data_IF_767740155782
#
_entry.id   IF_767740155782
#
_cell.length_a   1.000
_cell.length_b   1.000
_cell.length_c   1.000
_cell.angle_alpha   90.00
_cell.angle_beta   90.00
_cell.angle_gamma   90.00
#
_symmetry.space_group_name_H-M   'P 1'
#
loop_
_entity.id
_entity.type
_entity.pdbx_description
1 polymer ?
#
# COMPACT_ATOMS: atom_id res chain seq x y z
N UNK A 1 -8.92 25.78 46.39
CA UNK A 1 -8.04 24.60 45.60
C UNK A 1 -8.47 24.07 44.72
N UNK A 2 -8.45 24.95 43.23
CA UNK A 2 -8.92 24.55 41.82
C UNK A 2 -8.02 23.22 41.30
N UNK A 3 -7.99 22.29 41.16
CA UNK A 3 -7.31 21.39 40.27
C UNK A 3 -8.17 21.03 38.85
N UNK A 4 -7.44 21.56 38.29
CA UNK A 4 -7.17 21.70 36.75
C UNK A 4 -7.23 20.24 36.37
N UNK A 5 -8.36 19.37 35.91
CA UNK A 5 -7.85 18.33 34.96
C UNK A 5 -7.47 18.71 33.79
N UNK A 6 -6.31 18.10 33.48
CA UNK A 6 -5.32 18.64 32.15
C UNK A 6 -5.92 17.23 31.44
N UNK A 7 -6.85 17.78 30.48
CA UNK A 7 -7.34 16.30 29.34
C UNK A 7 -5.51 15.98 28.93
N UNK A 8 -5.81 14.12 28.84
CA UNK A 8 -4.47 13.93 27.95
C UNK A 8 -4.14 14.96 26.40
N UNK A 9 -2.96 15.25 26.15
CA UNK A 9 -2.69 15.91 25.52
C UNK A 9 -2.52 14.77 24.35
N UNK A 10 -3.50 14.95 22.85
CA UNK A 10 -3.32 14.36 21.80
C UNK A 10 -1.67 14.20 21.65
N UNK A 11 -1.44 13.44 21.01
CA UNK A 11 0.39 13.39 20.66
C UNK A 11 -0.07 14.10 19.67
N UNK A 12 1.30 14.80 19.07
CA UNK A 12 1.27 16.04 17.82
C UNK A 12 0.92 14.88 16.47
N UNK A 13 0.79 15.60 15.79
CA UNK A 13 -0.36 14.87 14.75
C UNK A 13 0.99 13.65 14.06
N UNK A 14 2.08 14.49 13.86
CA UNK A 14 3.63 13.45 13.68
C UNK A 14 3.51 12.33 14.45
N UNK A 15 3.33 12.31 15.51
CA UNK A 15 3.64 10.97 16.41
C UNK A 15 2.43 9.85 16.30
N UNK A 16 1.62 10.37 15.99
CA UNK A 16 0.71 9.78 15.94
C UNK A 16 0.53 9.11 14.45
N UNK A 17 0.70 9.50 13.32
CA UNK A 17 0.92 8.86 12.36
C UNK A 17 0.96 7.64 12.20
N UNK A 18 2.79 8.03 12.66
CA UNK A 18 3.71 6.63 12.64
C UNK A 18 3.34 5.55 13.38
N UNK A 19 2.62 5.99 14.20
CA UNK A 19 2.09 4.89 15.71
C UNK A 19 1.04 4.07 15.17
N UNK A 20 0.43 4.69 14.59
CA UNK A 20 -0.97 4.60 13.42
C UNK A 20 -0.63 3.52 12.65
N UNK A 21 0.21 3.97 11.41
CA UNK A 21 1.08 2.86 10.63
C UNK A 21 1.92 1.66 11.12
N UNK A 22 2.51 1.37 12.08
CA UNK A 22 2.79 0.56 12.91
C UNK A 22 2.01 -0.30 13.87
N UNK A 23 0.75 0.18 14.25
CA UNK A 23 -0.20 -0.78 14.83
C UNK A 23 -1.14 -1.12 14.02
N UNK A 24 -1.59 -0.46 12.21
CA UNK A 24 -2.22 -0.54 11.78
C UNK A 24 -2.95 -2.36 11.58
N UNK A 25 -1.72 -3.25 10.92
CA UNK A 25 -1.76 -4.49 10.73
C UNK A 25 -2.10 -5.53 11.92
N UNK A 26 -2.05 -4.80 12.91
CA UNK A 26 -2.16 -6.19 14.34
C UNK A 26 -3.71 -6.14 14.62
N UNK A 27 -4.67 -5.23 13.86
CA UNK A 27 -5.88 -5.67 14.66
C UNK A 27 -7.18 -4.22 13.53
N UNK A 28 -8.22 -4.78 13.13
CA UNK A 28 -9.37 -4.11 12.44
C UNK A 28 -9.45 -2.62 12.79
N UNK A 29 -9.47 -2.57 14.41
CA UNK A 29 -9.60 -1.57 14.60
C UNK A 29 -8.67 -0.55 14.36
N UNK A 30 -7.46 -0.86 14.49
CA UNK A 30 -5.85 0.18 14.32
C UNK A 30 -5.97 0.49 12.65
N UNK A 31 -6.09 -0.55 11.89
CA UNK A 31 -6.40 -0.13 10.76
C UNK A 31 -7.91 0.52 10.12
N UNK A 32 -9.06 0.66 10.72
CA UNK A 32 -9.58 1.84 10.49
C UNK A 32 -9.72 2.86 10.92
N UNK A 33 -9.13 2.91 12.44
CA UNK A 33 -8.37 4.31 13.08
C UNK A 33 -6.97 5.13 12.24
N UNK A 34 -6.48 4.47 10.95
CA UNK A 34 -5.38 4.70 10.39
C UNK A 34 -6.16 5.53 9.65
N UNK A 35 -6.99 4.54 9.10
CA UNK A 35 -7.63 4.74 7.57
C UNK A 35 -8.71 6.34 7.87
N UNK A 36 -9.48 6.20 8.79
CA UNK A 36 -10.27 7.45 9.79
C UNK A 36 -9.11 8.33 9.38
N UNK A 37 -7.97 8.65 10.06
CA UNK A 37 -6.99 9.56 10.29
C UNK A 37 -6.88 10.03 9.58
N UNK A 38 -6.23 9.24 8.19
CA UNK A 38 -6.00 9.93 6.84
C UNK A 38 -6.76 10.58 6.00
N UNK A 39 -8.23 9.95 6.16
CA UNK A 39 -9.19 10.86 5.79
C UNK A 39 -9.73 11.69 6.08
N UNK A 40 -9.29 12.31 6.97
CA UNK A 40 -9.55 13.46 7.96
C UNK A 40 -8.77 14.71 8.13
N UNK A 41 -7.94 14.49 6.84
CA UNK A 41 -7.08 15.43 7.11
C UNK A 41 -6.07 16.08 7.43
N UNK A 42 -5.89 15.57 8.81
CA UNK A 42 -4.90 15.70 9.68
C UNK A 42 -3.37 15.47 9.51
N UNK A 43 -2.70 14.60 8.30
CA UNK A 43 -1.78 14.26 8.36
C UNK A 43 -1.63 15.61 7.19
N UNK A 44 -0.62 16.62 7.16
CA UNK A 44 -0.10 17.63 6.34
C UNK A 44 1.54 17.41 6.04
N UNK A 45 1.73 18.93 6.18
CA UNK A 45 3.48 19.17 5.67
C UNK A 45 4.19 18.68 6.68
N UNK A 46 3.89 19.13 8.03
CA UNK A 46 4.35 18.42 9.33
C UNK A 46 4.62 17.35 9.83
N UNK A 47 3.84 16.72 9.37
CA UNK A 47 3.59 15.28 9.72
C UNK A 47 4.72 14.56 8.85
N UNK A 48 5.34 15.16 7.65
CA UNK A 48 6.26 14.34 7.04
C UNK A 48 7.55 14.49 7.60
N UNK A 49 7.72 13.85 8.30
CA UNK A 49 9.41 13.43 9.01
C UNK A 49 9.91 12.34 8.66
N UNK A 50 11.47 11.99 9.02
CA UNK A 50 11.88 10.82 8.42
C UNK A 50 11.41 9.47 9.30
N UNK A 51 11.13 9.75 10.48
CA UNK A 51 9.91 8.70 11.15
C UNK A 51 8.62 8.33 9.93
N UNK A 52 8.05 9.26 9.76
CA UNK A 52 6.68 9.13 8.72
C UNK A 52 7.24 8.09 7.62
N UNK A 53 8.12 8.58 7.11
CA UNK A 53 8.78 7.47 5.59
C UNK A 53 9.27 6.67 5.76
N UNK A 54 9.93 6.30 7.28
CA UNK A 54 10.20 4.75 7.56
C UNK A 54 8.66 4.03 8.29
N UNK A 55 8.25 4.51 9.25
CA UNK A 55 6.69 3.76 8.79
C UNK A 55 6.70 3.44 7.85
N UNK A 56 5.75 4.31 6.92
CA UNK A 56 4.98 3.95 5.70
C UNK A 56 6.11 2.90 5.07
N UNK A 57 7.22 3.01 4.62
CA UNK A 57 7.96 1.74 4.03
C UNK A 57 7.94 0.44 4.50
N UNK A 58 8.14 0.47 5.69
CA UNK A 58 7.56 -0.36 6.69
C UNK A 58 5.61 -1.21 6.81
N UNK A 59 4.88 -0.16 6.72
CA UNK A 59 3.78 -0.96 6.20
C UNK A 59 3.80 -1.63 4.83
N UNK A 60 4.41 -0.52 3.94
CA UNK A 60 3.96 -0.97 2.09
C UNK A 60 4.56 -2.68 2.20
N UNK A 61 5.67 -2.48 3.13
CA UNK A 61 6.93 -3.90 3.50
C UNK A 61 6.03 -5.31 3.62
N UNK A 62 5.28 -4.55 5.31
CA UNK A 62 4.33 -5.98 5.49
C UNK A 62 3.01 -6.46 4.49
N UNK A 63 2.66 -5.53 4.06
CA UNK A 63 1.16 -5.51 3.13
C UNK A 63 1.73 -6.33 1.68
N UNK A 64 2.76 -6.10 0.91
CA UNK A 64 3.68 -6.78 -0.05
C UNK A 64 3.90 -8.18 0.59
N UNK A 65 4.29 -8.52 1.96
CA UNK A 65 4.76 -9.40 2.53
C UNK A 65 3.26 -10.75 2.78
N UNK A 66 1.95 -10.05 2.60
CA UNK A 66 1.15 -10.98 3.65
C UNK A 66 0.49 -12.03 3.03
N UNK A 67 0.57 -13.04 3.02
CA UNK A 67 0.34 -14.46 2.47
C UNK A 67 -1.26 -14.32 2.67
N UNK A 68 -1.94 -15.25 1.44
CA UNK A 68 -3.44 -15.55 1.07
C UNK A 68 -4.44 -15.37 2.44
N UNK A 69 -5.00 -14.54 2.59
CA UNK A 69 -5.78 -14.52 3.56
C UNK A 69 -6.67 -15.89 3.74
N UNK A 70 -7.11 -16.43 4.99
CA UNK A 70 -7.72 -17.78 5.40
C UNK A 70 -8.72 -17.18 5.46
N UNK A 71 -9.48 -16.07 6.28
CA UNK A 71 -10.74 -16.07 6.56
C UNK A 71 -10.97 -14.58 6.15
N UNK A 72 -12.50 -13.85 6.15
CA UNK A 72 -12.35 -12.68 6.01
C UNK A 72 -12.21 -11.51 6.44
N UNK A 73 -11.87 -11.96 7.97
CA UNK A 73 -11.45 -10.86 8.97
C UNK A 73 -10.28 -10.81 8.60
N UNK A 74 -9.49 -11.47 8.96
CA UNK A 74 -8.05 -11.53 8.13
C UNK A 74 -7.89 -10.55 7.24
N UNK A 75 -8.54 -10.06 6.03
CA UNK A 75 -8.66 -9.10 5.07
C UNK A 75 -8.65 -7.96 5.17
N UNK A 76 -9.90 -7.40 6.55
CA UNK A 76 -9.96 -5.76 6.84
C UNK A 76 -9.23 -5.52 6.79
N UNK A 77 -8.20 -5.75 7.92
CA UNK A 77 -6.72 -4.65 8.52
C UNK A 77 -6.18 -4.68 7.06
N UNK A 78 -5.65 -5.47 6.42
CA UNK A 78 -5.29 -5.12 5.21
C UNK A 78 -5.58 -4.50 3.82
N UNK A 79 -7.05 -4.42 3.58
CA UNK A 79 -7.92 -4.02 2.59
C UNK A 79 -7.71 -2.44 3.85
N UNK A 80 -7.95 -1.72 4.60
CA UNK A 80 -7.80 -0.33 5.19
C UNK A 80 -6.70 0.13 5.29
N UNK A 81 -5.21 -0.64 5.64
CA UNK A 81 -3.28 0.28 5.30
C UNK A 81 -3.34 -0.18 4.11
N UNK A 82 -4.20 -0.75 3.07
CA UNK A 82 -3.81 -0.45 1.46
C UNK A 82 -4.86 0.83 1.15
N UNK A 83 -5.74 0.89 1.52
CA UNK A 83 -6.52 1.94 0.93
C UNK A 83 -5.21 3.66 1.58
N UNK A 84 -5.29 3.53 3.26
CA UNK A 84 -5.12 4.46 4.05
C UNK A 84 -3.29 4.51 2.73
N UNK A 85 -2.24 4.16 2.78
CA UNK A 85 -1.40 4.17 1.75
C UNK A 85 -1.55 4.84 0.43
N UNK A 86 -2.28 4.18 -0.27
CA UNK A 86 -2.51 5.09 -1.41
C UNK A 86 -2.95 6.71 -1.40
N UNK A 87 -3.72 6.76 -0.30
CA UNK A 87 -4.36 7.74 0.13
C UNK A 87 -3.77 9.17 0.64
N UNK A 88 -2.24 8.16 1.55
CA UNK A 88 -1.13 9.42 1.86
C UNK A 88 -0.32 9.84 0.63
N UNK A 89 -0.07 8.78 -0.58
CA UNK A 89 0.85 8.98 -1.82
C UNK A 89 -0.20 10.13 -2.16
N UNK A 90 -1.50 10.20 -2.44
CA UNK A 90 -2.46 11.07 -2.76
C UNK A 90 -2.06 12.58 -2.02
N UNK A 91 -1.90 12.64 -1.14
CA UNK A 91 -1.56 14.14 -0.41
C UNK A 91 -0.84 14.84 -1.17
N UNK A 92 -1.34 16.37 -1.58
CA UNK A 92 -0.49 17.16 -2.61
C UNK A 92 0.93 17.81 -1.34
N UNK A 93 1.10 17.22 -0.51
CA UNK A 93 2.20 17.81 0.28
C UNK A 93 3.26 16.67 0.19
N UNK A 94 2.79 15.59 0.36
CA UNK A 94 3.97 14.41 0.03
C UNK A 94 4.91 14.36 -0.84
N UNK A 95 6.08 14.24 0.09
CA UNK A 95 7.32 14.56 -0.87
C UNK A 95 7.64 13.05 -1.21
N UNK A 96 7.82 12.82 -2.80
CA UNK A 96 8.22 11.31 -3.13
C UNK A 96 9.60 11.23 -3.45
N UNK A 97 10.61 12.26 -2.94
CA UNK A 97 12.33 12.08 -2.85
C UNK A 97 12.44 11.79 -1.84
N UNK A 98 11.85 11.82 -0.69
CA UNK A 98 12.03 11.51 0.59
C UNK A 98 11.13 9.96 0.87
N UNK A 99 10.18 9.68 0.18
CA UNK A 99 10.33 8.48 0.20
C UNK A 99 11.19 7.53 -0.64
N UNK A 100 11.40 8.10 -1.62
CA UNK A 100 12.64 7.30 -2.81
C UNK A 100 13.32 6.84 -2.08
N UNK A 101 14.05 7.51 -0.99
CA UNK A 101 14.95 7.33 -0.14
C UNK A 101 15.28 5.94 0.64
N UNK A 102 13.90 5.74 1.25
CA UNK A 102 13.35 5.15 2.21
C UNK A 102 13.48 3.12 1.46
N UNK A 103 12.92 3.26 -0.19
CA UNK A 103 12.89 2.52 -1.19
C UNK A 103 13.29 1.46 -1.02
N UNK A 104 13.55 0.44 -0.74
CA UNK A 104 14.51 -0.42 -0.54
C UNK A 104 14.16 -2.32 -1.35
N UNK A 105 14.90 -2.71 -1.73
CA UNK A 105 14.89 -4.16 -2.80
C UNK A 105 13.50 -5.07 -2.03
N UNK A 106 13.35 -4.89 -0.49
CA UNK A 106 12.43 -5.57 0.55
C UNK A 106 11.03 -5.08 -0.14
N UNK A 107 11.18 -4.16 -0.85
CA UNK A 107 9.58 -3.08 -1.12
C UNK A 107 9.39 -3.60 -3.05
N UNK A 108 10.51 -3.54 -3.39
CA UNK A 108 10.53 -2.94 -4.90
C UNK A 108 10.23 -4.23 -5.92
N UNK A 109 11.36 -5.41 -5.05
CA UNK A 109 10.69 -6.84 -5.29
C UNK A 109 9.83 -7.16 -5.25
N UNK A 110 9.01 -7.47 -3.98
CA UNK A 110 7.61 -8.37 -3.47
C UNK A 110 6.49 -7.50 -4.50
N UNK A 111 6.60 -5.77 -4.68
CA UNK A 111 5.73 -5.05 -5.57
C UNK A 111 5.70 -5.68 -7.16
N UNK A 112 6.80 -5.41 -7.88
CA UNK A 112 6.94 -6.18 -9.58
C UNK A 112 6.28 -7.31 -9.23
N UNK A 113 6.62 -8.45 -8.58
CA UNK A 113 6.40 -10.23 -8.31
C UNK A 113 4.49 -10.14 -8.10
N UNK A 114 4.15 -9.16 -7.35
CA UNK A 114 2.89 -9.18 -7.18
C UNK A 114 2.06 -8.64 -8.20
N UNK A 115 2.42 -7.28 -8.84
CA UNK A 115 2.17 -6.68 -9.72
C UNK A 115 1.70 -7.69 -10.97
N UNK A 116 2.69 -8.78 -11.05
CA UNK A 116 3.17 -9.50 -12.08
C UNK A 116 1.97 -11.15 -11.86
N UNK A 117 1.31 -10.77 -11.17
CA UNK A 117 0.13 -12.20 -10.33
C UNK A 117 0.68 -13.24 -9.97
N UNK A 118 2.13 -13.40 -9.60
CA UNK A 118 3.27 -14.52 -9.30
C UNK A 118 2.69 -14.95 -7.70
N UNK A 119 2.82 -13.50 -6.88
CA UNK A 119 2.24 -13.62 -5.76
C UNK A 119 0.90 -12.87 -5.27
N UNK A 120 0.21 -12.73 -5.92
CA UNK A 120 -1.35 -12.25 -5.89
C UNK A 120 -1.94 -12.70 -4.74
N UNK A 121 -2.79 -11.85 -3.66
CA UNK A 121 -4.25 -12.38 -3.26
C UNK A 121 -5.30 -12.60 -3.74
N UNK A 122 -5.77 -11.67 -4.84
CA UNK A 122 -6.69 -11.14 -5.22
C UNK A 122 -7.73 -12.23 -5.32
N UNK A 123 -7.25 -13.19 -6.23
CA UNK A 123 -8.47 -14.44 -6.32
C UNK A 123 -9.04 -14.93 -5.12
N UNK A 124 -8.62 -15.44 -4.07
CA UNK A 124 -8.76 -15.52 -2.67
C UNK A 124 -9.34 -14.72 -2.01
N UNK A 125 -8.95 -13.44 -2.03
CA UNK A 125 -9.68 -12.07 -1.47
C UNK A 125 -10.99 -12.10 -2.11
N UNK A 126 -11.52 -12.03 -3.41
CA UNK A 126 -12.36 -11.76 -4.00
C UNK A 126 -13.65 -12.92 -3.74
N UNK A 127 -13.31 -14.47 -3.42
CA UNK A 127 -13.89 -15.05 -2.85
C UNK A 127 -14.63 -15.04 -1.77
N UNK A 128 -12.82 -14.73 -0.23
CA UNK A 128 -13.84 -14.36 0.60
C UNK A 128 -14.79 -13.23 0.84
N UNK A 129 -14.76 -12.22 0.11
CA UNK A 129 -15.99 -11.20 0.31
C UNK A 129 -16.77 -11.32 -0.29
N UNK A 130 -17.29 -12.37 -1.52
CA UNK A 130 -18.08 -13.01 -2.35
C UNK A 130 -18.84 -14.07 -1.26
N UNK A 131 -18.28 -14.74 -0.52
CA UNK A 131 -18.99 -15.75 0.35
C UNK A 131 -19.22 -15.48 1.98
N UNK A 132 -18.69 -14.78 2.60
CA UNK A 132 -19.15 -14.00 3.75
C UNK A 132 -20.58 -13.58 3.85
N UNK A 133 -21.35 -13.43 5.19
CA UNK A 133 -22.61 -13.29 5.17
C UNK A 133 -22.74 -11.41 5.12
N UNK A 134 -23.52 -11.31 5.00
CA UNK A 134 -24.26 -9.66 4.69
C UNK A 134 -24.49 -8.61 6.14
N UNK A 135 -24.33 -9.65 6.92
CA UNK A 135 -24.41 -8.52 8.05
C UNK A 135 -23.33 -8.64 8.83
N UNK A 136 -21.73 -9.78 8.72
CA UNK A 136 -20.59 -9.38 8.55
C UNK A 136 -20.01 -8.58 8.05
N UNK A 137 -20.70 -8.50 6.81
CA UNK A 137 -20.27 -6.88 6.04
C UNK A 137 -20.35 -5.61 6.62
N UNK A 138 -21.58 -5.69 6.92
CA UNK A 138 -22.07 -4.27 7.29
C UNK A 138 -21.50 -3.68 8.77
N UNK A 139 -20.61 -4.95 9.27
CA UNK A 139 -20.35 -4.81 10.83
C UNK A 139 -18.79 -4.11 10.75
N UNK A 140 -18.21 -4.74 9.42
CA UNK A 140 -16.91 -4.36 8.96
C UNK A 140 -16.85 -3.97 7.45
N UNK A 141 -17.28 -3.38 7.18
CA UNK A 141 -17.17 -2.32 5.99
C UNK A 141 -15.81 -2.72 5.23
N UNK A 142 -15.46 -2.41 4.14
CA UNK A 142 -13.99 -2.76 3.51
C UNK A 142 -14.27 -1.63 2.53
N UNK A 143 -13.29 -0.53 2.35
CA UNK A 143 -13.30 0.03 1.24
C UNK A 143 -13.25 -0.27 -0.55
N UNK A 144 -13.97 0.47 -1.32
CA UNK A 144 -14.37 0.24 -2.51
C UNK A 144 -12.88 -0.47 -3.13
N UNK A 145 -12.05 0.30 -3.10
CA UNK A 145 -10.63 0.03 -3.83
C UNK A 145 -9.66 -0.19 -2.79
N UNK A 146 -9.68 -1.41 -2.31
CA UNK A 146 -8.86 -2.04 -1.20
C UNK A 146 -8.28 -3.54 -1.53
N UNK A 147 -8.53 -4.05 -2.58
CA UNK A 147 -7.91 -4.91 -3.11
C UNK A 147 -6.57 -5.23 -3.62
N UNK A 148 -6.00 -6.12 -3.53
CA UNK A 148 -4.67 -6.61 -3.69
C UNK A 148 -3.90 -6.00 -5.22
N UNK A 149 -4.86 -6.65 -6.03
CA UNK A 149 -4.37 -5.90 -7.81
C UNK A 149 -4.21 -4.33 -7.56
N UNK A 150 -5.32 -3.68 -7.23
CA UNK A 150 -5.70 -2.86 -7.04
C UNK A 150 -4.44 -2.00 -6.66
N UNK A 151 -4.31 -2.18 -5.31
CA UNK A 151 -3.27 -1.83 -4.95
C UNK A 151 -1.64 -2.07 -4.77
N UNK A 152 -1.31 -2.87 -6.31
CA UNK A 152 0.17 -3.22 -6.57
C UNK A 152 0.18 -2.99 -7.71
N UNK A 153 -0.85 -2.14 -8.03
CA UNK A 153 -0.70 -1.65 -9.85
C UNK A 153 -0.73 -0.19 -9.58
N UNK A 154 -1.70 0.52 -8.38
CA UNK A 154 -1.70 1.79 -7.65
C UNK A 154 -0.65 1.95 -7.41
N UNK A 155 0.20 1.52 -6.61
CA UNK A 155 1.46 1.71 -5.82
C UNK A 155 2.77 1.86 -6.72
N UNK A 156 3.06 0.33 -7.49
CA UNK A 156 3.78 0.63 -8.57
C UNK A 156 3.88 1.13 -9.57
N UNK A 157 2.45 2.21 -9.92
CA UNK A 157 1.84 3.10 -11.07
C UNK A 157 2.91 4.60 -10.18
N UNK A 158 2.55 5.13 -8.84
CA UNK A 158 3.09 5.98 -8.32
C UNK A 158 4.19 5.83 -7.92
N UNK A 159 5.03 4.82 -7.62
CA UNK A 159 6.46 5.01 -7.36
C UNK A 159 7.47 5.16 -8.84
N UNK A 160 6.77 4.92 -9.98
CA UNK A 160 7.28 4.55 -11.43
C UNK A 160 7.29 6.10 -11.67
N UNK A 161 6.67 6.90 -11.59
CA UNK A 161 5.94 8.12 -12.41
C UNK A 161 6.56 9.51 -11.51
N UNK A 162 6.67 9.06 -9.60
CA UNK A 162 7.21 10.37 -9.04
C UNK A 162 8.22 9.50 -8.27
N UNK A 163 8.98 8.71 -8.33
CA UNK A 163 10.23 8.43 -8.10
C UNK A 163 11.40 8.35 -9.18
N UNK A 164 11.46 9.46 -9.97
CA UNK A 164 12.56 9.34 -11.22
C UNK A 164 13.80 8.81 -10.81
N UNK A 165 14.16 8.48 -9.38
CA UNK A 165 15.62 7.77 -8.90
C UNK A 165 15.16 6.26 -9.23
N UNK A 166 14.21 5.91 -8.91
CA UNK A 166 14.10 4.36 -9.01
C UNK A 166 13.82 3.48 -9.95
N UNK A 167 12.91 4.83 -11.12
CA UNK A 167 12.71 4.45 -12.39
C UNK A 167 13.85 3.06 -13.72
N UNK A 168 15.05 3.08 -13.23
CA UNK A 168 16.21 2.18 -13.74
C UNK A 168 16.15 0.95 -13.58
N UNK A 169 16.05 0.73 -12.39
CA UNK A 169 15.77 -0.38 -11.07
C UNK A 169 14.37 -0.82 -11.28
N UNK A 170 13.29 -0.11 -11.34
CA UNK A 170 11.83 -1.00 -11.50
C UNK A 170 11.86 -1.41 -12.91
N UNK A 171 12.75 -0.52 -14.33
CA UNK A 171 12.86 -1.30 -15.40
C UNK A 171 13.55 -2.21 -15.19
N UNK A 172 14.35 -2.66 -14.92
CA UNK A 172 15.07 -3.92 -14.85
C UNK A 172 14.17 -4.75 -13.84
N UNK A 173 13.64 -5.17 -12.79
CA UNK A 173 12.56 -5.52 -12.07
C UNK A 173 11.62 -6.59 -13.16
N UNK A 174 10.98 -5.10 -13.47
CA UNK A 174 9.80 -5.53 -14.54
C UNK A 174 10.58 -6.47 -15.76
N UNK A 175 11.57 -5.84 -16.64
CA UNK A 175 12.23 -7.02 -17.51
C UNK A 175 12.03 -8.29 -17.09
N UNK A 176 12.62 -8.39 -15.92
CA UNK A 176 13.04 -9.65 -15.01
C UNK A 176 11.93 -10.89 -15.33
N UNK A 177 10.33 -10.01 -14.39
CA UNK A 177 9.28 -10.31 -14.28
C UNK A 177 8.57 -10.94 -16.01
N UNK A 178 8.93 -10.57 -16.80
CA UNK A 178 8.74 -10.48 -18.14
C UNK A 178 9.90 -11.81 -18.58
N UNK A 179 10.55 -11.38 -18.54
CA UNK A 179 11.31 -12.57 -19.13
C UNK A 179 10.90 -13.91 -18.32
N UNK A 180 10.53 -14.11 -17.03
CA UNK A 180 9.99 -14.75 -16.24
C UNK A 180 8.72 -15.46 -16.85
N UNK A 181 8.00 -14.44 -16.65
CA UNK A 181 6.47 -14.81 -17.52
C UNK A 181 6.74 -15.67 -18.77
N UNK A 182 7.43 -15.32 -20.08
CA UNK A 182 7.85 -15.97 -21.19
C UNK A 182 8.27 -16.94 -21.15
N UNK A 183 9.22 -17.39 -19.95
CA UNK A 183 9.59 -18.87 -19.50
C UNK A 183 8.78 -19.44 -19.41
N UNK A 184 7.97 -19.28 -18.03
CA UNK A 184 7.22 -19.88 -17.56
C UNK A 184 5.73 -19.41 -17.06
N UNK A 185 4.94 -19.25 -18.13
CA UNK A 185 3.66 -18.66 -18.15
C UNK A 185 2.69 -18.86 -17.09
N UNK A 186 2.92 -20.23 -17.09
CA UNK A 186 1.48 -20.99 -16.00
C UNK A 186 1.92 -20.03 -14.15
N UNK A 187 3.04 -20.07 -14.14
CA UNK A 187 3.23 -19.65 -12.41
C UNK A 187 2.54 -17.99 -12.43
N UNK A 188 2.48 -16.77 -13.87
CA UNK A 188 1.92 -15.28 -13.80
C UNK A 188 0.79 -14.97 -14.06
N UNK A 189 -0.39 -15.18 -13.16
CA UNK A 189 -1.44 -15.52 -13.64
C UNK A 189 -2.39 -14.05 -14.24
N UNK A 190 -1.79 -12.38 -13.86
CA UNK A 190 -1.97 -11.66 -14.83
C UNK A 190 -0.90 -10.68 -14.48
N UNK A 191 0.09 -11.10 -15.74
CA UNK A 191 0.98 -9.95 -16.32
C UNK A 191 0.35 -8.54 -16.96
N UNK A 192 -0.60 -8.56 -17.06
CA UNK A 192 -1.25 -7.08 -18.08
C UNK A 192 -0.54 -6.27 -17.04
N UNK A 193 -0.68 -5.68 -16.26
CA UNK A 193 -0.27 -4.62 -15.71
C UNK A 193 1.17 -4.49 -15.61
N UNK A 194 2.07 -4.85 -15.59
CA UNK A 194 3.09 -5.30 -15.97
C UNK A 194 3.85 -4.55 -17.60
N UNK A 195 2.72 -5.44 -18.19
CA UNK A 195 2.49 -5.15 -19.74
C UNK A 195 1.88 -3.47 -20.13
N UNK A 196 1.19 -3.13 -19.50
CA UNK A 196 0.72 -1.81 -19.36
C UNK A 196 1.87 -1.02 -18.81
N UNK A 197 2.05 -0.88 -17.77
CA UNK A 197 3.46 -0.54 -17.37
C UNK A 197 4.74 0.03 -18.35
N UNK A 198 4.73 -0.88 -18.84
CA UNK A 198 5.98 -1.06 -20.31
C UNK A 198 5.51 0.02 -21.00
N UNK A 199 4.33 -0.47 -21.88
CA UNK A 199 3.51 0.64 -22.55
C UNK A 199 3.79 2.35 -21.64
N UNK A 200 3.33 2.41 -21.03
CA UNK A 200 3.86 4.10 -20.24
C UNK A 200 4.97 4.27 -20.59
N UNK A 201 5.99 3.18 -20.40
CA UNK A 201 7.28 3.61 -19.88
C UNK A 201 8.17 3.47 -21.72
N UNK A 202 7.53 3.01 -22.73
CA UNK A 202 7.85 2.70 -23.76
C UNK A 202 7.71 4.60 -24.22
N UNK A 203 6.15 4.74 -23.99
CA UNK A 203 5.49 5.92 -25.22
C UNK A 203 6.11 7.58 -24.24
N UNK A 204 6.43 7.20 -23.54
CA UNK A 204 7.56 7.95 -22.73
C UNK A 204 9.14 8.38 -23.19
N UNK A 205 9.50 7.83 -23.94
CA UNK A 205 11.02 7.65 -24.76
C UNK A 205 10.85 9.14 -25.67
N UNK A 206 11.99 10.44 -25.48
CA UNK A 206 12.07 10.90 -26.91
C UNK A 206 12.76 10.10 -27.61
N UNK A 207 12.43 9.93 -29.20
CA UNK A 207 13.23 9.61 -30.14
C UNK A 207 14.62 10.53 -30.64
#
# INVERSE_FOLDING_TARGET
MSSSLSSPATPPARSRASSLMEAAMSSADAAKELYAFVMSGEIRDETFDEKFYESLRNLMSQLLSTTEPSRYLDLVPARYCRASVVAILDLPEFDYGSLAQQLDNRVLLPLVKRCGGAESTESRECMLVATVDMDTRKANPIPVHSGDAWFVESLLHRVYEKCPSLRPQLRLLVGEALVAFAQCPQRNADIKPLVSLMARIIGGFQT
#
